data_IF_978372727725
#
_entry.id   IF_978372727725
#
_cell.length_a   1.000
_cell.length_b   1.000
_cell.length_c   1.000
_cell.angle_alpha   90.00
_cell.angle_beta   90.00
_cell.angle_gamma   90.00
#
_symmetry.space_group_name_H-M   'P 1'
#
loop_
_entity.id
_entity.type
_entity.pdbx_description
1 polymer ?
#
# COMPACT_ATOMS: atom_id res chain seq x y z
N UNK A 1 87.66 1.17 -49.75
CA UNK A 1 87.25 2.60 -49.58
C UNK A 1 86.36 2.95 -49.21
N UNK A 2 85.37 3.52 -48.41
CA UNK A 2 84.50 4.51 -48.11
C UNK A 2 84.22 4.08 -46.34
N UNK A 3 83.87 5.38 -46.58
CA UNK A 3 84.47 6.05 -44.78
C UNK A 3 82.80 5.74 -43.88
N UNK A 4 83.14 5.01 -42.65
CA UNK A 4 81.93 5.63 -41.96
C UNK A 4 82.05 6.30 -40.95
N UNK A 5 80.96 7.21 -41.03
CA UNK A 5 80.99 7.95 -40.13
C UNK A 5 80.23 7.78 -38.42
N UNK A 6 79.97 7.62 -37.87
CA UNK A 6 79.56 7.33 -36.38
C UNK A 6 78.77 8.94 -35.86
N UNK A 7 77.70 8.90 -35.76
CA UNK A 7 76.91 9.55 -34.93
C UNK A 7 76.63 9.36 -33.89
N UNK A 8 76.87 9.71 -32.89
CA UNK A 8 76.63 9.65 -31.62
C UNK A 8 75.43 10.60 -31.18
N UNK A 9 74.27 9.97 -30.82
CA UNK A 9 72.59 10.39 -30.46
C UNK A 9 73.01 10.33 -28.51
N UNK A 10 72.86 11.65 -28.24
CA UNK A 10 72.38 11.49 -26.46
C UNK A 10 71.27 11.51 -26.41
N UNK A 11 70.60 10.78 -26.09
CA UNK A 11 69.26 9.99 -25.30
C UNK A 11 68.90 11.16 -23.87
N UNK A 12 68.39 11.97 -23.84
CA UNK A 12 68.09 12.91 -22.76
C UNK A 12 66.91 12.23 -22.07
N UNK A 13 67.09 11.68 -20.74
CA UNK A 13 66.26 10.78 -19.75
C UNK A 13 65.51 12.24 -19.45
N UNK A 14 63.74 12.17 -20.03
CA UNK A 14 63.21 12.65 -19.23
C UNK A 14 62.12 12.39 -18.48
N UNK A 15 62.09 12.68 -17.09
CA UNK A 15 61.86 11.49 -16.27
C UNK A 15 60.33 12.28 -15.84
N UNK A 16 59.31 11.36 -16.06
CA UNK A 16 57.68 11.69 -15.67
C UNK A 16 57.43 11.99 -14.35
N UNK A 17 57.22 13.46 -13.97
CA UNK A 17 56.86 13.75 -13.11
C UNK A 17 55.48 13.28 -12.52
N UNK A 18 54.98 12.49 -11.65
CA UNK A 18 53.85 11.95 -11.81
C UNK A 18 53.41 12.75 -10.75
N UNK A 19 52.19 13.63 -10.85
CA UNK A 19 51.81 14.67 -10.07
C UNK A 19 50.70 13.88 -9.35
N UNK A 20 50.48 12.73 -8.69
CA UNK A 20 50.09 12.64 -8.03
C UNK A 20 48.63 13.41 -7.15
N UNK A 21 47.51 13.50 -8.09
CA UNK A 21 46.42 13.57 -7.98
C UNK A 21 45.55 12.75 -6.81
N UNK A 22 45.96 12.95 -5.71
CA UNK A 22 45.16 12.69 -4.72
C UNK A 22 43.98 13.21 -4.33
N UNK A 23 43.13 12.55 -5.54
CA UNK A 23 41.36 12.30 -5.61
C UNK A 23 41.07 12.50 -3.74
N UNK A 24 40.68 13.65 -3.09
CA UNK A 24 39.94 13.52 -1.76
C UNK A 24 38.59 12.85 -2.82
N UNK A 25 38.53 11.55 -1.86
CA UNK A 25 37.60 11.07 -2.00
C UNK A 25 36.35 11.67 -1.10
N UNK A 26 35.53 12.16 -1.86
CA UNK A 26 34.33 12.99 -1.47
C UNK A 26 33.35 12.42 -0.68
N UNK A 27 33.81 12.29 0.80
CA UNK A 27 33.01 11.72 2.17
C UNK A 27 32.00 11.61 1.55
N UNK A 28 31.07 10.40 1.59
CA UNK A 28 29.53 10.49 1.28
C UNK A 28 28.96 11.72 2.53
N UNK A 29 28.16 11.89 2.57
CA UNK A 29 27.62 13.45 3.07
C UNK A 29 26.65 11.79 4.27
N UNK A 30 26.75 11.72 5.56
CA UNK A 30 25.70 10.58 6.26
C UNK A 30 24.37 11.08 5.85
N UNK A 31 23.54 9.69 5.33
CA UNK A 31 22.55 9.57 5.40
C UNK A 31 21.56 10.24 6.22
N UNK A 32 20.63 11.24 5.70
CA UNK A 32 19.37 11.70 6.46
C UNK A 32 19.57 11.40 7.91
N UNK A 33 19.13 10.00 7.68
CA UNK A 33 18.53 9.15 8.70
C UNK A 33 19.16 8.49 9.85
N UNK A 34 20.76 8.61 9.51
CA UNK A 34 21.66 8.19 10.38
C UNK A 34 21.77 8.74 11.53
N UNK A 35 21.54 7.60 12.60
CA UNK A 35 21.50 8.05 14.52
C UNK A 35 20.68 8.58 14.76
N UNK A 36 19.41 8.29 13.32
CA UNK A 36 17.60 9.37 14.00
C UNK A 36 16.98 7.91 14.37
N UNK A 37 15.77 8.65 14.62
CA UNK A 37 14.30 7.37 15.32
C UNK A 37 13.69 8.20 14.24
N UNK A 38 13.10 6.92 13.30
CA UNK A 38 12.22 6.88 12.33
C UNK A 38 10.73 6.00 13.31
N UNK A 39 9.94 7.02 13.15
CA UNK A 39 8.40 6.34 13.64
C UNK A 39 7.52 6.16 12.86
N UNK A 40 7.22 5.35 12.44
CA UNK A 40 6.37 4.29 11.50
C UNK A 40 5.03 4.27 12.08
N UNK A 41 4.04 5.51 11.84
CA UNK A 41 2.68 5.61 12.16
C UNK A 41 2.14 4.40 11.45
N UNK A 42 1.24 2.83 11.72
CA UNK A 42 0.70 2.39 11.11
C UNK A 42 -0.68 2.64 11.36
N UNK A 43 -1.57 2.82 10.36
CA UNK A 43 -3.04 3.08 10.26
C UNK A 43 -3.61 1.50 10.42
N UNK A 44 -3.23 1.50 11.97
CA UNK A 44 -4.48 -0.22 12.71
C UNK A 44 -3.70 -0.71 13.66
N UNK A 45 -4.54 -1.19 14.03
CA UNK A 45 -4.26 -2.53 15.28
C UNK A 45 -3.26 -3.36 15.42
N UNK A 46 -2.40 -3.29 16.89
CA UNK A 46 -1.33 -4.23 16.74
C UNK A 46 -1.32 -5.72 16.02
N UNK A 47 -2.63 -6.40 15.92
CA UNK A 47 -2.68 -7.93 15.14
C UNK A 47 -3.09 -7.39 13.71
N UNK A 48 -3.31 -6.22 13.27
CA UNK A 48 -3.98 -6.06 12.24
C UNK A 48 -2.81 -6.25 10.76
N UNK A 49 -3.13 -6.61 9.24
CA UNK A 49 -2.22 -6.96 8.13
C UNK A 49 -0.75 -5.77 8.07
N UNK A 50 -1.49 -4.24 8.43
CA UNK A 50 -1.15 -3.24 8.04
C UNK A 50 0.45 -3.35 9.09
N UNK A 51 0.28 -3.66 10.42
CA UNK A 51 1.70 -4.05 11.77
C UNK A 51 2.46 -5.18 11.08
N UNK A 52 1.52 -6.47 10.73
CA UNK A 52 2.29 -7.46 10.33
C UNK A 52 3.92 -7.17 9.31
N UNK A 53 3.21 -6.02 8.00
CA UNK A 53 3.66 -5.48 7.36
C UNK A 53 4.83 -5.08 7.51
N UNK A 54 4.24 -4.05 8.44
CA UNK A 54 5.08 -2.73 9.29
C UNK A 54 6.57 -3.70 9.78
N UNK A 55 6.35 -4.88 10.71
CA UNK A 55 7.39 -5.41 11.15
C UNK A 55 7.97 -6.24 10.01
N UNK A 56 7.77 -6.91 9.52
CA UNK A 56 8.48 -7.66 8.37
C UNK A 56 9.33 -6.84 7.87
N UNK A 57 9.37 -5.75 7.39
CA UNK A 57 9.78 -4.53 6.69
C UNK A 57 11.07 -3.85 7.76
N UNK A 58 10.19 -3.38 9.03
CA UNK A 58 11.11 -2.25 10.05
C UNK A 58 13.18 -3.07 9.80
N UNK A 59 13.23 -4.34 10.14
CA UNK A 59 14.58 -4.67 10.49
C UNK A 59 15.43 -4.15 8.86
N UNK A 60 14.86 -4.49 8.00
CA UNK A 60 15.29 -4.19 6.54
C UNK A 60 15.54 -2.74 6.32
N UNK A 61 14.27 -1.94 6.65
CA UNK A 61 13.79 -0.55 6.61
C UNK A 61 15.46 0.31 7.68
N UNK A 62 15.63 0.04 8.80
CA UNK A 62 16.73 0.73 9.62
C UNK A 62 17.65 0.15 9.10
N UNK A 63 18.41 -0.90 8.52
CA UNK A 63 19.22 -1.45 7.98
C UNK A 63 19.59 -0.41 6.54
N UNK A 64 18.61 0.03 5.55
CA UNK A 64 18.83 0.81 4.30
C UNK A 64 18.96 1.93 5.17
N UNK A 65 17.94 2.65 5.76
CA UNK A 65 18.12 3.78 6.21
C UNK A 65 19.37 4.27 7.07
N UNK A 66 20.34 3.71 7.88
CA UNK A 66 21.10 3.60 8.69
C UNK A 66 20.62 4.15 10.15
N UNK A 67 19.45 4.38 10.06
CA UNK A 67 18.48 4.77 10.97
C UNK A 67 19.34 4.09 12.62
N UNK A 68 19.16 4.52 13.92
CA UNK A 68 19.34 4.45 15.11
C UNK A 68 18.22 2.90 15.23
N UNK A 69 17.10 3.61 15.25
CA UNK A 69 15.64 3.23 15.77
C UNK A 69 14.87 3.15 14.54
N UNK A 70 14.17 2.32 13.89
CA UNK A 70 13.06 2.50 13.14
C UNK A 70 11.72 1.71 14.24
N UNK A 71 10.94 2.99 14.88
CA UNK A 71 9.68 2.39 15.82
C UNK A 71 8.40 2.60 15.03
N UNK A 72 7.86 1.46 15.34
CA UNK A 72 6.20 1.24 14.97
C UNK A 72 5.55 2.08 16.26
N UNK A 73 4.30 2.64 15.75
CA UNK A 73 3.29 2.90 16.37
C UNK A 73 2.06 2.40 16.08
N UNK A 74 1.35 2.28 16.42
CA UNK A 74 0.05 1.74 16.07
C UNK A 74 -1.24 2.97 16.15
N UNK A 75 -1.92 2.98 15.19
CA UNK A 75 -3.10 4.52 15.27
C UNK A 75 -4.35 3.81 14.96
N UNK A 76 -4.69 3.20 15.35
CA UNK A 76 -6.34 2.53 14.87
C UNK A 76 -7.05 4.00 15.00
N UNK A 77 -8.21 3.47 13.75
CA UNK A 77 -9.51 4.47 14.25
C UNK A 77 -9.94 5.13 12.95
N UNK A 78 -11.19 5.15 12.66
CA UNK A 78 -11.79 5.62 11.42
C UNK A 78 -11.16 5.16 9.93
N UNK A 79 -10.88 3.90 10.28
CA UNK A 79 -10.16 2.87 8.84
C UNK A 79 -9.32 4.00 8.60
N UNK A 80 -8.34 4.25 9.37
CA UNK A 80 -7.05 5.05 9.30
C UNK A 80 -6.89 5.93 8.89
N UNK A 81 -8.09 7.10 9.46
CA UNK A 81 -7.92 8.17 8.72
C UNK A 81 -7.45 9.25 9.92
N UNK A 82 -7.41 8.45 11.62
CA UNK A 82 -6.85 8.91 12.38
C UNK A 82 -5.14 9.27 12.10
N UNK A 83 -4.76 7.95 11.67
CA UNK A 83 -2.81 8.34 11.40
C UNK A 83 -2.80 8.92 10.10
N UNK A 84 -3.29 8.96 8.87
CA UNK A 84 -3.35 10.12 7.99
C UNK A 84 -3.57 12.01 8.48
N UNK A 85 -4.81 11.63 9.22
CA UNK A 85 -4.70 13.03 10.03
C UNK A 85 -3.71 14.15 10.80
N UNK A 86 -3.14 12.73 11.57
CA UNK A 86 -1.93 13.30 12.08
C UNK A 86 -0.56 13.23 11.36
N UNK A 87 -0.53 11.93 10.42
CA UNK A 87 0.86 12.56 9.50
C UNK A 87 0.53 13.64 8.64
N UNK A 88 -0.40 14.21 8.19
CA UNK A 88 -0.71 15.18 7.66
C UNK A 88 -0.81 16.68 8.12
N UNK A 89 -0.30 17.01 9.72
CA UNK A 89 -0.48 17.95 10.65
C UNK A 89 0.97 18.00 10.94
N UNK A 90 2.05 16.95 11.37
CA UNK A 90 3.16 16.68 11.65
C UNK A 90 4.08 17.69 11.27
N UNK A 91 5.39 17.96 11.94
CA UNK A 91 6.30 18.76 11.40
C UNK A 91 6.92 17.87 9.96
N UNK A 92 7.26 18.38 9.01
CA UNK A 92 7.80 17.72 7.92
C UNK A 92 8.72 17.35 7.84
N UNK A 93 9.26 16.87 9.25
CA UNK A 93 10.93 16.89 9.43
C UNK A 93 11.65 15.33 9.12
N UNK A 94 10.80 14.96 8.24
CA UNK A 94 11.03 13.11 7.89
C UNK A 94 11.04 12.24 8.71
N UNK A 95 10.99 12.41 10.54
CA UNK A 95 10.73 11.24 11.26
C UNK A 95 9.68 10.83 11.75
N UNK A 96 8.80 10.91 11.14
CA UNK A 96 7.36 10.61 11.05
C UNK A 96 7.01 9.96 9.78
N UNK A 97 6.37 8.88 9.91
CA UNK A 97 5.92 8.75 8.15
C UNK A 97 4.70 7.51 8.37
N UNK A 98 3.82 7.59 7.67
CA UNK A 98 2.38 6.71 7.82
C UNK A 98 2.97 5.44 6.83
N UNK A 99 2.13 4.81 7.59
CA UNK A 99 2.14 3.35 6.61
C UNK A 99 0.68 3.06 6.84
N UNK A 100 0.06 2.39 5.79
CA UNK A 100 -1.13 2.05 5.73
C UNK A 100 -1.70 2.11 4.08
N UNK A 101 -2.80 2.19 3.68
CA UNK A 101 -3.65 1.85 2.42
C UNK A 101 -3.86 3.07 1.84
N UNK A 102 -2.92 3.67 1.00
CA UNK A 102 -3.19 5.13 0.28
C UNK A 102 -4.18 5.10 -0.67
N UNK A 103 -5.35 3.85 -1.28
CA UNK A 103 -6.53 3.75 -1.35
C UNK A 103 -7.60 4.41 -0.67
N UNK A 104 -7.36 4.18 0.90
CA UNK A 104 -8.17 4.77 1.67
C UNK A 104 -8.32 6.34 1.91
N UNK A 105 -7.48 6.73 1.66
CA UNK A 105 -6.88 8.70 1.82
C UNK A 105 -7.61 8.94 0.38
N UNK A 106 -7.12 8.26 -0.94
CA UNK A 106 -8.03 8.38 -2.18
C UNK A 106 -9.61 8.90 -1.96
N UNK A 107 -10.22 7.71 -1.54
CA UNK A 107 -11.90 7.30 -1.29
C UNK A 107 -12.26 8.04 -0.57
N UNK A 108 -11.47 8.19 0.84
CA UNK A 108 -12.31 9.19 1.88
C UNK A 108 -12.37 10.90 1.32
N UNK A 109 -11.07 11.34 0.78
CA UNK A 109 -11.52 12.51 -0.05
C UNK A 109 -12.15 12.57 -1.01
N UNK A 110 -12.17 11.59 -1.86
CA UNK A 110 -13.38 11.22 -3.16
C UNK A 110 -15.03 11.54 -2.83
N UNK A 111 -15.11 10.32 -1.31
CA UNK A 111 -16.35 11.02 -0.74
C UNK A 111 -16.50 11.85 -0.05
N UNK A 112 -15.61 12.82 0.15
CA UNK A 112 -15.78 14.19 1.09
C UNK A 112 -16.25 13.30 2.54
N UNK A 113 -15.58 12.54 2.72
CA UNK A 113 -15.58 12.30 4.40
C UNK A 113 -15.47 13.14 5.68
N UNK A 114 -16.00 13.56 6.51
CA UNK A 114 -15.91 14.20 7.69
C UNK A 114 -14.82 13.94 7.96
N UNK A 115 -14.21 12.96 8.57
CA UNK A 115 -13.21 12.08 9.06
C UNK A 115 -11.84 12.94 8.43
N UNK A 116 -11.95 12.93 6.60
CA UNK A 116 -10.70 13.45 5.62
C UNK A 116 -10.59 14.78 5.67
N UNK A 117 -9.18 15.66 6.51
CA UNK A 117 -9.25 16.73 7.05
C UNK A 117 -7.73 16.74 6.04
N UNK A 118 -7.48 16.37 4.99
CA UNK A 118 -6.41 16.30 4.39
C UNK A 118 -6.49 16.09 2.58
N UNK A 119 -5.43 16.85 1.74
CA UNK A 119 -5.57 16.64 0.50
C UNK A 119 -4.63 15.20 0.44
N UNK A 120 -5.74 13.69 -0.55
CA UNK A 120 -4.53 12.68 -0.72
C UNK A 120 -3.22 12.94 -1.97
N UNK A 121 -3.62 13.91 -2.57
CA UNK A 121 -2.70 14.10 -3.98
C UNK A 121 -1.77 15.36 -3.33
N UNK A 122 -1.35 16.19 -1.80
CA UNK A 122 -0.54 16.72 -1.37
C UNK A 122 0.75 15.46 -0.76
N UNK A 123 0.47 14.85 0.15
CA UNK A 123 1.13 14.11 0.77
C UNK A 123 2.23 13.54 0.04
N UNK A 124 3.55 13.21 0.33
CA UNK A 124 4.90 12.79 -0.24
C UNK A 124 4.74 11.30 -0.04
N UNK A 125 4.20 10.77 -1.16
CA UNK A 125 4.73 9.11 -1.33
C UNK A 125 6.18 8.72 -1.49
N UNK A 126 6.33 8.09 -0.52
CA UNK A 126 7.70 7.61 -0.45
C UNK A 126 7.54 6.03 -1.27
N UNK A 127 7.04 5.13 -1.50
CA UNK A 127 7.38 3.76 -1.79
C UNK A 127 5.89 2.83 -1.38
N UNK A 128 5.55 2.33 -2.54
CA UNK A 128 4.35 1.57 -1.89
C UNK A 128 4.76 -0.13 -2.09
N UNK A 129 5.15 -0.36 -0.27
CA UNK A 129 5.47 -1.78 -0.37
C UNK A 129 4.73 -3.41 -0.89
N UNK A 130 3.35 -3.03 -1.17
CA UNK A 130 2.57 -4.18 -1.54
C UNK A 130 1.17 -3.85 -2.56
N UNK A 131 1.00 -4.75 -3.33
CA UNK A 131 -0.41 -4.38 -3.78
C UNK A 131 -0.94 -6.33 -3.72
N UNK A 132 -2.14 -6.05 -3.33
CA UNK A 132 -2.85 -7.23 -3.48
C UNK A 132 -3.78 -7.58 -3.42
N UNK A 133 -4.42 -9.00 -4.49
CA UNK A 133 -6.18 -8.85 -4.78
C UNK A 133 -6.68 -8.95 -3.45
N UNK A 134 -7.94 -7.92 -3.78
CA UNK A 134 -8.67 -8.17 -2.50
C UNK A 134 -9.77 -9.50 -2.66
N UNK A 135 -10.37 -9.69 -1.68
CA UNK A 135 -11.75 -10.74 -1.80
C UNK A 135 -12.55 -10.42 -0.99
N UNK A 136 -13.86 -10.57 -1.80
CA UNK A 136 -14.71 -10.78 -0.96
C UNK A 136 -15.43 -12.23 -0.58
N UNK A 137 -15.17 -12.65 0.53
CA UNK A 137 -15.06 -14.07 1.16
C UNK A 137 -16.54 -14.00 2.37
N UNK A 138 -17.37 -14.50 2.69
CA UNK A 138 -18.17 -15.29 2.98
C UNK A 138 -18.50 -16.23 4.40
N UNK A 139 -19.01 -15.97 5.48
CA UNK A 139 -18.66 -17.42 6.11
C UNK A 139 -18.79 -18.56 5.82
N UNK A 140 -18.28 -19.29 6.20
CA UNK A 140 -18.15 -21.04 5.45
C UNK A 140 -19.47 -21.72 5.52
N UNK A 141 -19.85 -21.30 6.82
CA UNK A 141 -21.33 -22.21 7.12
C UNK A 141 -22.24 -21.01 6.21
N UNK A 142 -22.33 -19.91 5.75
CA UNK A 142 -23.20 -19.05 4.99
C UNK A 142 -24.04 -19.58 4.38
N UNK A 143 -25.26 -19.90 3.69
CA UNK A 143 -25.99 -19.82 2.44
C UNK A 143 -25.38 -19.29 1.01
N UNK A 144 -24.94 -18.05 1.33
CA UNK A 144 -24.09 -17.78 0.40
C UNK A 144 -23.18 -18.78 -0.37
N UNK A 145 -23.14 -18.72 -1.67
CA UNK A 145 -22.37 -19.61 -2.11
C UNK A 145 -21.29 -19.03 -2.99
N UNK A 146 -21.71 -18.04 -4.24
CA UNK A 146 -21.64 -17.24 -4.84
C UNK A 146 -21.90 -16.19 -4.87
N UNK A 147 -21.06 -15.24 -6.01
CA UNK A 147 -21.49 -13.95 -6.03
C UNK A 147 -22.70 -13.25 -6.68
N UNK A 148 -23.30 -14.54 -7.25
CA UNK A 148 -24.74 -14.16 -7.83
C UNK A 148 -25.93 -14.83 -6.69
N UNK A 149 -25.56 -15.40 -5.61
CA UNK A 149 -25.88 -15.36 -4.42
C UNK A 149 -26.48 -13.88 -3.75
N UNK A 150 -25.25 -13.25 -3.37
CA UNK A 150 -24.94 -12.18 -3.27
C UNK A 150 -26.03 -11.20 -3.75
N UNK A 151 -26.35 -11.05 -5.30
CA UNK A 151 -27.07 -10.42 -6.00
C UNK A 151 -28.69 -10.40 -5.80
N UNK A 152 -28.91 -11.65 -5.60
CA UNK A 152 -30.28 -12.08 -5.27
C UNK A 152 -30.44 -12.26 -4.05
N UNK A 153 -29.99 -11.40 -2.75
CA UNK A 153 -30.49 -11.56 -1.44
C UNK A 153 -31.29 -10.02 -1.69
N UNK A 154 -32.69 -10.40 -0.99
CA UNK A 154 -33.59 -9.80 -0.73
C UNK A 154 -33.45 -8.53 0.16
N UNK A 155 -33.04 -8.74 1.05
CA UNK A 155 -32.78 -8.20 2.41
C UNK A 155 -30.97 -7.21 2.13
N UNK A 156 -30.51 -6.07 3.03
CA UNK A 156 -29.34 -6.08 2.88
C UNK A 156 -28.10 -6.81 3.22
N UNK A 157 -26.80 -7.03 2.49
CA UNK A 157 -25.79 -7.96 2.54
C UNK A 157 -25.08 -7.32 4.34
N UNK A 158 -24.95 -8.04 5.22
CA UNK A 158 -24.34 -7.54 6.47
C UNK A 158 -23.30 -6.95 6.12
N UNK A 159 -22.53 -6.27 6.23
CA UNK A 159 -21.09 -6.36 6.24
C UNK A 159 -20.39 -5.39 7.22
N UNK A 160 -19.54 -6.46 8.33
CA UNK A 160 -18.77 -5.68 9.06
C UNK A 160 -17.87 -4.81 8.54
N UNK A 161 -17.58 -3.68 9.33
CA UNK A 161 -16.36 -2.75 8.76
C UNK A 161 -15.77 -1.76 9.56
N UNK A 162 -14.77 -1.62 10.19
CA UNK A 162 -13.51 -0.95 10.40
C UNK A 162 -14.04 0.92 10.62
N UNK A 163 -15.33 1.31 9.87
CA UNK A 163 -15.23 2.39 9.23
C UNK A 163 -15.29 2.37 7.96
N UNK A 164 -14.92 4.13 7.59
CA UNK A 164 -14.55 4.22 6.08
C UNK A 164 -13.68 4.21 5.72
N UNK A 165 -13.07 2.85 5.55
CA UNK A 165 -11.87 2.22 4.85
C UNK A 165 -11.94 2.40 3.57
N UNK A 166 -11.30 1.41 3.01
CA UNK A 166 -11.24 1.20 1.68
C UNK A 166 -12.29 0.14 1.25
N UNK A 167 -12.26 -0.64 2.36
CA UNK A 167 -13.48 -2.33 2.15
C UNK A 167 -14.74 -1.39 1.72
N UNK A 168 -14.75 -0.39 3.07
CA UNK A 168 -16.72 0.10 3.36
C UNK A 168 -16.55 0.34 1.88
N UNK A 169 -15.93 1.47 1.29
CA UNK A 169 -16.29 2.43 0.14
C UNK A 169 -15.86 1.27 -1.32
N UNK A 170 -15.50 0.16 -1.10
CA UNK A 170 -15.17 -1.03 -2.04
C UNK A 170 -16.86 -1.93 -2.14
N UNK A 171 -17.35 -2.31 -1.29
CA UNK A 171 -18.63 -2.46 -0.98
C UNK A 171 -19.81 -1.86 -1.20
N UNK A 172 -19.68 -0.18 -1.14
CA UNK A 172 -20.71 0.73 -1.26
C UNK A 172 -20.81 0.33 -3.21
N UNK A 173 -19.15 0.66 -4.21
CA UNK A 173 -19.68 0.53 -5.38
C UNK A 173 -19.96 -0.67 -5.63
N UNK A 174 -19.50 -1.86 -4.98
CA UNK A 174 -20.03 -2.97 -5.63
C UNK A 174 -21.76 -3.35 -5.38
N UNK A 175 -22.29 -2.74 -4.21
CA UNK A 175 -24.02 -2.63 -4.05
C UNK A 175 -24.05 -1.81 -4.86
N UNK A 176 -23.40 -0.49 -5.71
CA UNK A 176 -24.31 -0.03 -6.70
C UNK A 176 -24.24 -0.66 -8.08
N UNK A 177 -22.99 -1.08 -8.01
CA UNK A 177 -22.87 -1.66 -9.81
C UNK A 177 -23.51 -2.86 -9.68
N UNK A 178 -23.57 -3.38 -9.04
CA UNK A 178 -24.41 -4.86 -9.26
C UNK A 178 -25.80 -4.83 -8.90
N UNK A 179 -26.38 -3.47 -8.48
CA UNK A 179 -27.56 -3.40 -7.83
C UNK A 179 -28.52 -4.24 -6.11
N UNK A 180 -27.11 -4.58 -5.18
CA UNK A 180 -27.75 -5.50 -4.10
C UNK A 180 -27.34 -4.11 -2.83
N UNK A 181 -28.49 -4.08 -1.84
CA UNK A 181 -28.21 -3.35 -0.81
C UNK A 181 -27.14 -4.01 0.20
N UNK A 182 -26.25 -2.87 0.92
CA UNK A 182 -25.43 -3.20 1.78
C UNK A 182 -25.67 -2.22 2.82
N UNK A 183 -25.42 -3.22 4.33
CA UNK A 183 -25.82 -2.88 6.03
C UNK A 183 -24.28 -2.54 5.78
N UNK A 184 -23.60 -1.41 6.46
CA UNK A 184 -22.22 -1.53 7.33
C UNK A 184 -23.00 -1.87 8.72
N UNK A 185 -22.11 -2.77 9.18
CA UNK A 185 -22.00 -2.57 10.65
C UNK A 185 -20.43 -1.81 11.41
N UNK A 186 -20.62 -1.01 11.82
CA UNK A 186 -19.14 -0.27 11.73
C UNK A 186 -18.58 -0.48 13.63
N UNK A 187 -17.31 -0.14 13.47
CA UNK A 187 -16.78 -0.10 14.96
C UNK A 187 -15.67 -1.53 15.33
N UNK A 188 -15.58 -2.27 14.38
CA UNK A 188 -14.28 -3.02 14.42
C UNK A 188 -12.99 -2.21 14.42
N UNK A 189 -12.32 -2.93 15.29
CA UNK A 189 -10.72 -2.58 15.17
C UNK A 189 -9.78 -2.73 14.33
N UNK A 190 -10.17 -3.99 13.69
CA UNK A 190 -9.39 -4.42 12.28
C UNK A 190 -9.95 -5.94 11.80
N UNK A 191 -9.61 -5.93 10.47
CA UNK A 191 -9.44 -7.00 9.68
C UNK A 191 -9.58 -8.29 10.71
N UNK A 192 -9.10 -8.43 11.85
CA UNK A 192 -9.17 -9.75 12.04
C UNK A 192 -10.38 -9.90 12.95
N UNK A 193 -10.69 -8.97 13.89
CA UNK A 193 -12.41 -8.60 14.15
C UNK A 193 -13.51 -8.67 12.83
N UNK A 194 -13.61 -8.21 12.07
CA UNK A 194 -14.37 -8.49 11.06
C UNK A 194 -14.41 -9.85 10.29
N UNK A 195 -13.13 -10.22 10.34
CA UNK A 195 -13.01 -11.65 9.83
C UNK A 195 -13.73 -12.85 10.99
N UNK A 196 -13.47 -12.19 11.86
CA UNK A 196 -14.37 -12.71 13.42
C UNK A 196 -15.71 -12.69 13.23
N UNK A 197 -16.25 -11.87 13.13
CA UNK A 197 -17.50 -11.59 13.03
C UNK A 197 -18.27 -12.24 11.73
N UNK A 198 -17.35 -12.54 10.81
CA UNK A 198 -18.00 -13.12 9.28
C UNK A 198 -18.22 -14.46 9.62
N UNK A 199 -16.94 -14.91 10.36
CA UNK A 199 -17.00 -16.58 10.97
C UNK A 199 -17.92 -16.98 11.68
N UNK A 200 -18.24 -16.04 12.49
CA UNK A 200 -19.81 -16.40 13.52
C UNK A 200 -20.84 -15.90 13.27
N UNK A 201 -20.81 -15.78 11.81
CA UNK A 201 -22.04 -14.91 11.29
C UNK A 201 -22.97 -14.00 11.96
N UNK A 202 -22.27 -12.99 12.86
CA UNK A 202 -22.44 -11.53 12.65
C UNK A 202 -22.34 -10.77 11.82
N UNK A 203 -21.94 -11.27 10.24
CA UNK A 203 -22.27 -10.83 9.29
C UNK A 203 -22.13 -11.40 8.24
N UNK A 204 -22.58 -11.16 7.04
CA UNK A 204 -22.78 -12.25 5.84
C UNK A 204 -20.95 -12.08 5.48
N UNK A 205 -20.57 -11.35 5.11
CA UNK A 205 -19.11 -11.31 4.53
C UNK A 205 -18.18 -10.02 4.94
N UNK A 206 -17.22 -9.94 4.38
CA UNK A 206 -16.11 -8.85 4.12
C UNK A 206 -15.15 -8.86 2.87
N UNK A 207 -14.41 -7.81 2.96
CA UNK A 207 -13.51 -7.89 1.61
C UNK A 207 -11.95 -7.48 2.82
N UNK A 208 -10.98 -8.31 2.24
CA UNK A 208 -9.43 -7.96 2.86
C UNK A 208 -8.92 -8.64 1.95
N UNK A 209 -7.34 -8.39 1.90
CA UNK A 209 -6.38 -8.51 1.41
C UNK A 209 -6.26 -10.38 1.35
N UNK A 210 -5.76 -10.76 -0.28
CA UNK A 210 -5.72 -12.06 -0.18
C UNK A 210 -4.71 -13.10 0.57
N UNK A 211 -3.74 -12.56 1.22
CA UNK A 211 -2.75 -12.85 1.96
C UNK A 211 -3.32 -12.98 3.58
N UNK A 212 -4.43 -12.31 3.88
CA UNK A 212 -5.13 -12.58 5.05
C UNK A 212 -6.32 -13.19 4.74
N UNK A 213 -6.72 -13.33 4.12
CA UNK A 213 -7.93 -14.70 3.58
C UNK A 213 -7.96 -15.65 3.09
N UNK A 214 -6.69 -16.32 3.24
CA UNK A 214 -5.98 -17.57 2.23
C UNK A 214 -6.05 -18.78 3.67
N UNK A 215 -5.64 -17.93 4.84
CA UNK A 215 -6.00 -19.11 6.18
C UNK A 215 -7.39 -19.50 6.24
N UNK A 216 -8.00 -19.02 6.55
CA UNK A 216 -10.07 -18.76 6.96
C UNK A 216 -10.50 -19.58 5.54
N UNK A 217 -9.78 -19.36 4.30
CA UNK A 217 -10.04 -20.04 3.25
C UNK A 217 -10.30 -21.48 3.56
N UNK A 218 -8.55 -21.69 3.82
CA UNK A 218 -7.86 -23.26 3.40
C UNK A 218 -8.96 -23.98 4.67
N UNK A 219 -8.92 -23.76 5.75
CA UNK A 219 -9.93 -24.24 6.46
C UNK A 219 -11.23 -24.28 6.71
N UNK A 220 -11.57 -23.74 5.18
CA UNK A 220 -13.00 -23.59 5.64
C UNK A 220 -14.07 -22.71 6.26
N UNK A 221 -13.17 -22.20 6.67
CA UNK A 221 -14.35 -21.09 7.88
C UNK A 221 -14.67 -19.77 7.17
N UNK A 222 -14.32 -19.51 5.74
CA UNK A 222 -14.91 -18.41 4.86
C UNK A 222 -14.87 -19.30 3.82
N UNK A 223 -16.01 -18.52 2.57
CA UNK A 223 -15.51 -19.00 1.50
C UNK A 223 -15.52 -17.43 0.42
N UNK A 224 -14.65 -18.20 -0.50
CA UNK A 224 -14.57 -16.75 -1.54
C UNK A 224 -15.20 -16.51 -2.53
N UNK A 225 -15.84 -15.21 -2.78
CA UNK A 225 -16.98 -15.22 -3.83
C UNK A 225 -17.02 -14.12 -4.69
N UNK A 226 -15.92 -13.62 -4.79
CA UNK A 226 -15.71 -12.25 -5.72
C UNK A 226 -14.19 -11.65 -5.36
N UNK A 227 -13.40 -11.59 -6.36
CA UNK A 227 -11.69 -11.31 -6.61
C UNK A 227 -12.10 -9.79 -7.54
N UNK A 228 -11.84 -8.97 -6.08
CA UNK A 228 -11.87 -7.98 -6.25
C UNK A 228 -10.17 -7.10 -6.84
N UNK A 229 -10.21 -7.59 -8.00
CA UNK A 229 -9.15 -7.06 -8.83
C UNK A 229 -9.39 -6.92 -10.02
N UNK A 230 -8.34 -6.57 -10.81
CA UNK A 230 -8.25 -6.74 -12.61
C UNK A 230 -7.41 -7.77 -12.79
N UNK A 231 -6.87 -8.47 -12.17
CA UNK A 231 -6.34 -9.80 -12.48
C UNK A 231 -7.28 -11.42 -11.72
N UNK A 232 -7.47 -12.38 -12.57
CA UNK A 232 -7.25 -13.69 -11.86
C UNK A 232 -6.15 -14.16 -10.83
N UNK A 233 -6.98 -14.95 -9.78
CA UNK A 233 -6.12 -15.91 -9.26
C UNK A 233 -5.79 -17.22 -9.31
N UNK A 234 -4.44 -17.56 -9.79
CA UNK A 234 -4.18 -18.85 -10.08
C UNK A 234 -4.64 -19.43 -9.51
N UNK A 235 -5.07 -19.45 -8.16
CA UNK A 235 -4.88 -20.57 -6.86
C UNK A 235 -6.66 -21.14 -7.02
N UNK A 236 -7.34 -19.93 -7.63
CA UNK A 236 -8.82 -20.10 -7.68
C UNK A 236 -9.34 -19.73 -8.83
N UNK A 237 -9.36 -20.55 -9.96
CA UNK A 237 -9.51 -19.31 -10.86
C UNK A 237 -10.89 -20.05 -11.48
N UNK A 238 -11.95 -20.32 -10.65
CA UNK A 238 -13.23 -20.11 -10.75
C UNK A 238 -14.37 -19.42 -10.16
N UNK A 239 -13.13 -18.26 -9.19
CA UNK A 239 -14.16 -16.94 -8.34
C UNK A 239 -13.59 -15.95 -9.78
N UNK A 240 -15.47 -15.64 -9.79
CA UNK A 240 -15.30 -14.55 -9.99
C UNK A 240 -13.88 -13.46 -10.46
N UNK A 241 -13.70 -12.47 -11.26
CA UNK A 241 -13.26 -11.41 -11.37
C UNK A 241 -13.84 -10.18 -11.71
N UNK A 242 -13.85 -8.96 -10.44
CA UNK A 242 -15.08 -7.93 -10.46
C UNK A 242 -15.10 -7.05 -11.91
N UNK A 243 -13.75 -6.88 -12.85
CA UNK A 243 -13.46 -6.14 -13.46
C UNK A 243 -13.68 -7.09 -15.17
N UNK A 244 -14.69 -8.47 -15.12
CA UNK A 244 -14.50 -9.45 -16.02
C UNK A 244 -16.76 -9.72 -15.86
N UNK A 245 -16.65 -9.07 -14.89
CA UNK A 245 -18.10 -9.51 -14.86
C UNK A 245 -19.00 -8.17 -14.31
N UNK A 246 -18.35 -7.04 -14.71
CA UNK A 246 -19.13 -5.71 -14.55
C UNK A 246 -20.08 -5.40 -15.65
N UNK A 247 -21.06 -4.76 -14.94
CA UNK A 247 -22.31 -4.69 -15.89
C UNK A 247 -21.55 -3.35 -16.98
N UNK A 248 -22.16 -3.66 -18.33
CA UNK A 248 -21.69 -2.75 -19.12
C UNK A 248 -21.57 -1.17 -18.70
N UNK A 249 -22.08 -0.50 -18.14
CA UNK A 249 -23.09 0.47 -17.95
C UNK A 249 -22.04 1.04 -16.52
N UNK A 250 -21.17 0.14 -16.06
CA UNK A 250 -20.48 -0.03 -14.75
C UNK A 250 -19.11 -0.58 -15.19
N UNK A 251 -18.39 -0.45 -15.78
CA UNK A 251 -17.50 -1.19 -16.45
C UNK A 251 -15.91 0.00 -15.95
N UNK A 252 -16.15 1.02 -16.18
CA UNK A 252 -15.42 2.45 -16.03
C UNK A 252 -15.56 3.13 -14.28
N UNK A 253 -16.64 2.87 -13.47
CA UNK A 253 -16.53 2.56 -12.30
C UNK A 253 -16.02 1.52 -11.95
N UNK A 254 -16.33 0.15 -11.88
CA UNK A 254 -15.26 -0.77 -11.20
C UNK A 254 -13.86 -0.55 -11.79
N UNK A 255 -13.43 -0.15 -12.69
CA UNK A 255 -12.43 -0.49 -13.52
C UNK A 255 -11.19 0.64 -12.57
N UNK A 256 -12.42 2.04 -12.40
CA UNK A 256 -11.64 3.15 -11.14
C UNK A 256 -11.11 2.75 -10.15
N UNK A 257 -11.90 1.75 -8.92
CA UNK A 257 -12.37 1.44 -8.21
C UNK A 257 -11.02 0.35 -8.04
N UNK A 258 -10.90 -0.74 -9.07
CA UNK A 258 -9.45 -1.37 -9.00
C UNK A 258 -8.44 -0.74 -8.94
N UNK A 259 -8.46 0.09 -9.49
CA UNK A 259 -7.08 1.24 -10.07
C UNK A 259 -6.51 1.68 -8.73
N UNK A 260 -7.59 2.30 -7.66
CA UNK A 260 -7.72 2.52 -6.60
C UNK A 260 -6.87 1.67 -5.40
N UNK A 261 -7.34 0.50 -5.92
CA UNK A 261 -7.20 -0.47 -4.94
C UNK A 261 -5.72 -0.77 -5.20
N UNK A 262 -5.00 -0.81 -6.26
CA UNK A 262 -3.81 -1.54 -6.71
C UNK A 262 -3.26 -0.01 -5.86
N UNK A 263 -3.48 0.62 -5.46
CA UNK A 263 -1.86 1.56 -4.82
C UNK A 263 -1.87 1.37 -3.21
N UNK A 264 -2.90 0.40 -2.54
CA UNK A 264 -2.80 -0.31 -1.44
C UNK A 264 -1.49 0.33 -0.41
N UNK A 265 -0.71 -0.55 0.56
CA UNK A 265 0.22 -0.30 1.60
C UNK A 265 1.41 0.52 1.24
N UNK A 266 1.62 1.72 1.83
CA UNK A 266 2.30 2.90 1.27
C UNK A 266 3.17 3.24 2.48
N UNK A 267 3.86 3.07 2.47
CA UNK A 267 4.92 4.54 3.41
C UNK A 267 4.36 5.89 2.42
N UNK A 268 4.46 7.22 3.72
CA UNK A 268 3.52 8.23 2.88
C UNK A 268 4.44 9.46 4.24
N UNK A 269 4.75 10.03 4.11
CA UNK A 269 5.12 11.41 4.37
C UNK A 269 4.05 12.82 4.19
N UNK A 270 4.47 13.39 5.51
CA UNK A 270 3.67 14.91 5.63
C UNK A 270 3.97 15.60 4.15
N UNK A 271 2.82 16.41 4.02
CA UNK A 271 3.63 17.66 2.92
C UNK A 271 4.38 18.40 3.30
N UNK A 272 5.44 18.55 2.26
CA UNK A 272 5.96 19.67 2.81
C UNK A 272 7.57 18.82 2.96
N UNK A 273 7.58 17.37 3.24
CA UNK A 273 9.03 16.72 3.98
C UNK A 273 10.12 17.29 3.19
N UNK A 274 11.44 17.07 4.33
CA UNK A 274 12.62 17.71 3.69
C UNK A 274 13.37 16.97 2.46
N UNK A 275 13.21 17.53 1.40
CA UNK A 275 13.84 16.79 -0.03
C UNK A 275 15.01 16.11 0.35
N UNK A 276 16.42 15.97 1.15
CA UNK A 276 17.14 15.12 1.53
C UNK A 276 16.20 13.94 2.36
N UNK A 277 15.29 14.09 3.07
CA UNK A 277 14.48 12.62 4.06
C UNK A 277 13.72 12.07 3.12
N UNK A 278 12.82 12.79 1.60
CA UNK A 278 12.40 12.29 0.74
C UNK A 278 13.31 11.31 0.22
N UNK A 279 14.86 11.65 -0.32
CA UNK A 279 15.07 11.15 -1.23
C UNK A 279 15.77 9.94 -0.75
N UNK A 280 16.43 10.16 0.71
CA UNK A 280 17.59 8.82 1.43
C UNK A 280 16.17 8.03 1.52
N UNK A 281 15.03 8.21 2.28
CA UNK A 281 13.81 7.31 2.42
C UNK A 281 13.27 6.31 1.21
N UNK A 282 12.69 6.99 -0.31
CA UNK A 282 12.58 6.34 -0.78
C UNK A 282 13.79 5.50 -1.39
N UNK A 283 14.96 5.41 -1.33
CA UNK A 283 16.37 4.69 -1.20
C UNK A 283 16.12 3.58 -0.41
N UNK A 284 15.97 3.89 0.54
CA UNK A 284 15.94 2.67 1.48
C UNK A 284 15.03 2.35 1.35
N UNK A 285 13.63 2.56 1.25
CA UNK A 285 12.33 1.74 0.95
C UNK A 285 12.39 0.78 -0.21
N UNK A 286 13.19 1.20 -1.19
CA UNK A 286 13.80 0.54 -2.24
C UNK A 286 14.66 -0.43 -2.46
N UNK A 287 15.41 -0.56 -1.79
CA UNK A 287 16.41 -1.28 -0.97
C UNK A 287 15.86 -2.68 -0.30
N UNK A 288 15.18 -1.50 0.72
CA UNK A 288 14.71 -2.63 1.56
C UNK A 288 13.98 -3.86 1.52
N UNK A 289 12.95 -3.31 0.08
CA UNK A 289 11.90 -3.59 -0.25
C UNK A 289 12.67 -4.75 -1.27
N UNK A 290 13.79 -4.89 -2.04
CA UNK A 290 14.72 -6.11 -2.49
C UNK A 290 15.63 -6.77 -1.85
N UNK A 291 15.37 -6.49 -0.67
CA UNK A 291 16.25 -7.24 -0.02
C UNK A 291 15.94 -8.79 0.46
N UNK A 292 16.98 -9.92 -0.29
CA UNK A 292 16.67 -11.17 -0.07
C UNK A 292 16.01 -11.44 1.17
N UNK A 293 16.75 -11.28 1.91
CA UNK A 293 16.19 -12.01 3.45
C UNK A 293 14.78 -11.36 3.93
N UNK A 294 14.43 -9.78 3.39
CA UNK A 294 12.86 -9.91 3.55
C UNK A 294 12.43 -10.74 2.19
N UNK A 295 12.75 -11.10 0.96
CA UNK A 295 11.60 -11.55 0.12
C UNK A 295 11.73 -12.98 0.69
N UNK A 296 12.21 -13.91 0.91
CA UNK A 296 12.64 -14.85 1.67
C UNK A 296 11.47 -14.72 2.72
N UNK A 297 11.64 -13.87 3.60
CA UNK A 297 10.41 -13.89 5.02
C UNK A 297 9.41 -13.59 4.72
N UNK A 298 8.90 -12.78 3.56
CA UNK A 298 8.06 -12.54 2.86
C UNK A 298 7.23 -14.00 2.70
N UNK A 299 8.38 -14.66 1.48
CA UNK A 299 7.66 -15.40 1.05
C UNK A 299 7.04 -16.70 2.02
N UNK A 300 8.03 -16.82 3.07
CA UNK A 300 7.50 -17.86 4.30
C UNK A 300 6.13 -17.47 4.84
N UNK A 301 6.33 -15.81 4.97
CA UNK A 301 5.16 -15.84 5.78
C UNK A 301 3.85 -15.66 4.83
N UNK A 302 3.58 -15.85 3.55
CA UNK A 302 2.29 -15.97 2.60
C UNK A 302 2.40 -14.07 2.49
N UNK A 303 3.15 -13.27 2.62
CA UNK A 303 2.78 -11.88 2.54
C UNK A 303 3.71 -11.32 1.48
N UNK A 304 2.90 -11.31 0.26
CA UNK A 304 3.89 -10.64 -1.34
C UNK A 304 4.02 -9.46 -1.01
N UNK A 305 5.29 -9.17 -1.60
CA UNK A 305 6.20 -8.21 -1.90
C UNK A 305 6.11 -7.35 -3.13
N UNK A 306 5.07 -6.32 -3.41
CA UNK A 306 5.26 -6.00 -4.93
C UNK A 306 4.94 -4.40 -5.01
N UNK A 307 6.73 -3.78 -4.89
CA UNK A 307 7.06 -2.64 -4.53
C UNK A 307 6.91 -1.47 -5.90
N UNK A 308 6.44 -0.51 -5.58
CA UNK A 308 6.30 0.88 -6.43
C UNK A 308 6.90 2.02 -6.11
N UNK A 309 8.23 2.05 -7.13
CA UNK A 309 8.84 3.44 -6.47
C UNK A 309 7.75 5.06 -6.12
N UNK A 310 8.39 5.14 -4.96
CA UNK A 310 7.60 6.46 -4.48
C UNK A 310 7.40 7.67 -5.22
N UNK A 311 8.49 8.15 -6.44
CA UNK A 311 8.15 8.97 -6.90
C UNK A 311 6.92 8.47 -8.50
N UNK A 312 7.11 7.49 -9.02
CA UNK A 312 6.25 6.47 -9.74
C UNK A 312 4.60 6.38 -8.94
N UNK A 313 4.62 6.37 -7.56
CA UNK A 313 3.56 6.34 -7.08
C UNK A 313 2.79 7.85 -6.84
N UNK A 314 3.56 8.75 -6.57
CA UNK A 314 3.08 9.67 -6.20
C UNK A 314 2.66 10.42 -7.93
N UNK A 315 3.21 10.30 -9.12
CA UNK A 315 2.55 10.23 -10.49
C UNK A 315 0.65 9.49 -10.37
N UNK A 316 1.06 8.22 -10.10
CA UNK A 316 -0.08 6.99 -10.36
C UNK A 316 -0.99 7.68 -9.08
N UNK A 317 -0.89 8.19 -8.01
CA UNK A 317 -1.94 8.99 -7.00
C UNK A 317 -2.81 10.01 -7.72
N UNK A 318 -1.57 11.12 -8.26
CA UNK A 318 -2.51 12.56 -8.78
C UNK A 318 -3.60 11.63 -9.99
N UNK A 319 -2.46 10.84 -11.20
CA UNK A 319 -3.84 10.27 -12.18
C UNK A 319 -4.97 9.99 -11.91
N UNK A 320 -4.83 9.10 -10.64
CA UNK A 320 -6.12 7.83 -10.38
C UNK A 320 -7.35 8.79 -9.40
N UNK A 321 -6.62 9.84 -8.66
CA UNK A 321 -7.80 10.87 -7.97
C UNK A 321 -8.22 11.63 -9.13
N UNK A 322 -7.81 11.88 -10.27
CA UNK A 322 -8.38 12.70 -11.10
C UNK A 322 -9.23 11.74 -11.79
N UNK A 323 -9.05 10.71 -12.57
CA UNK A 323 -9.54 9.61 -13.35
C UNK A 323 -10.71 9.20 -12.32
N UNK A 324 -10.96 9.06 -11.35
CA UNK A 324 -11.75 8.37 -10.29
C UNK A 324 -12.72 9.61 -9.82
N UNK A 325 -12.88 10.70 -10.29
CA UNK A 325 -13.79 11.62 -9.66
C UNK A 325 -15.47 11.27 -10.08
N UNK A 326 -16.01 10.47 -11.14
CA UNK A 326 -16.92 9.63 -11.17
C UNK A 326 -17.44 8.43 -10.08
N UNK A 327 -16.12 8.08 -9.13
CA UNK A 327 -17.09 7.02 -8.23
C UNK A 327 -17.65 8.56 -6.92
N UNK A 328 -17.47 9.95 -6.66
CA UNK A 328 -17.88 10.57 -5.58
C UNK A 328 -19.33 10.63 -5.14
N UNK A 329 -19.82 10.24 -6.14
CA UNK A 329 -21.70 10.10 -5.98
C UNK A 329 -21.76 9.32 -5.08
N UNK A 330 -21.74 7.73 -5.36
CA UNK A 330 -21.60 6.60 -4.91
C UNK A 330 -21.15 6.65 -3.13
N UNK A 331 -19.78 7.14 -3.25
CA UNK A 331 -19.00 6.88 -2.27
C UNK A 331 -19.57 8.32 -0.80
N UNK A 332 -20.01 9.19 -1.61
CA UNK A 332 -20.59 10.19 -0.58
C UNK A 332 -22.23 9.76 -0.01
N UNK A 333 -23.03 8.99 -0.92
CA UNK A 333 -23.90 8.70 -0.42
C UNK A 333 -24.05 7.04 0.46
N UNK A 334 -22.82 6.84 0.34
CA UNK A 334 -22.16 5.51 1.13
C UNK A 334 -21.87 5.90 2.59
N UNK A 335 -21.33 7.42 2.68
CA UNK A 335 -21.19 7.84 3.73
C UNK A 335 -22.21 8.94 4.25
N UNK A 336 -22.98 9.38 4.05
CA UNK A 336 -24.49 9.77 4.52
C UNK A 336 -25.30 8.67 5.20
N UNK A 337 -24.98 7.29 4.32
CA UNK A 337 -25.85 6.18 4.91
C UNK A 337 -25.69 5.73 6.49
N UNK A 338 -24.67 5.69 6.62
CA UNK A 338 -23.51 5.47 8.25
C UNK A 338 -23.44 6.44 9.23
N UNK A 339 -23.93 7.94 8.94
CA UNK A 339 -24.19 8.92 9.73
C UNK A 339 -25.42 8.85 10.52
#
# INVERSE_FOLDING_TARGET
MKTNRRRVVLAGMLAPVALGMSGRAAGQKPGFYKDRIITINVAGGAAGGHTRYARLIQPYLQKHTGAREVRIVNMPGGGGLKAANFIWRVKPDGLNIFFGNSSTLILAQLAGSPGATFDATKFVYLGRATSEPRVLAVGGKSPIKSFQDVQKLVRPFVYPSQGTDEDFYTMAVLGDAFGFKVKAVTGYEGNADTSLAVIKGDGDGHITGWSESQGPIRSGDKHPVLMVTSLPSPEYPTIPVVTNIAPASKKDTIRAMAAILETHRSYIGPPGMDPQAVADFRAAVSAALKDPGLLEESKKGERPVAPMDGARQQQVIEQITRASAGLAPILKAAVQAIQ
#
